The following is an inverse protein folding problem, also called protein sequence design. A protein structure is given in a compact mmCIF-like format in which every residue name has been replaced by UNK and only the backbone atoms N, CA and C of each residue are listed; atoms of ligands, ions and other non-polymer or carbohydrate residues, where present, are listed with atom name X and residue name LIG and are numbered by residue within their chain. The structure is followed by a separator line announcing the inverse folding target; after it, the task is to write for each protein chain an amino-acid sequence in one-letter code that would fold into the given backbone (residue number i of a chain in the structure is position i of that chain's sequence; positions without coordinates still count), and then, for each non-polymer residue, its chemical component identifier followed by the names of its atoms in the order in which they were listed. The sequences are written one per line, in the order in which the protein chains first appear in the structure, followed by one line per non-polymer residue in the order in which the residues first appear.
data_IF_207012012294
#
_entry.id   IF_207012012294
#
_cell.length_a   1.000
_cell.length_b   1.000
_cell.length_c   1.000
_cell.angle_alpha   90.00
_cell.angle_beta   90.00
_cell.angle_gamma   90.00
#
_symmetry.space_group_name_H-M   'P 1'
#
loop_
_entity.id
_entity.type
_entity.pdbx_description
1 polymer ?
#
# COMPACT_ATOMS: atom_id res chain seq x y z
N UNK A 1 7.28 -5.83 29.40
CA UNK A 1 8.16 -5.46 28.63
C UNK A 1 7.49 -3.90 28.14
N UNK A 2 8.44 -3.40 27.63
CA UNK A 2 8.45 -2.03 27.24
C UNK A 2 8.67 -1.69 25.60
N UNK A 3 7.68 -2.46 24.54
CA UNK A 3 7.89 -2.08 23.20
C UNK A 3 6.82 -1.56 22.35
N UNK A 4 7.08 -1.09 21.57
CA UNK A 4 6.24 0.26 20.72
C UNK A 4 5.71 -0.86 19.33
N UNK A 5 4.68 -0.63 19.12
CA UNK A 5 4.21 -1.93 17.68
C UNK A 5 3.00 -1.11 16.76
N UNK A 6 3.24 -1.12 15.28
CA UNK A 6 1.89 -0.62 15.06
C UNK A 6 1.49 -1.66 13.76
N UNK A 7 0.48 -2.36 13.59
CA UNK A 7 -0.15 -2.67 12.52
C UNK A 7 -0.41 -1.87 11.46
N UNK A 8 0.03 -1.46 9.91
CA UNK A 8 -0.23 -0.86 9.03
C UNK A 8 -0.89 -0.88 8.39
N UNK A 9 -0.97 -3.07 7.65
CA UNK A 9 -2.00 -3.40 7.41
C UNK A 9 -2.12 -4.83 7.47
N UNK A 10 -3.12 -5.42 7.96
CA UNK A 10 -3.45 -7.37 7.86
C UNK A 10 -4.61 -6.83 6.55
N UNK A 11 -4.11 -8.30 5.86
CA UNK A 11 -4.79 -8.48 4.53
C UNK A 11 -5.04 -10.34 4.85
N UNK A 12 -6.36 -10.95 4.34
CA UNK A 12 -5.82 -12.35 4.38
C UNK A 12 -6.22 -12.55 2.99
N UNK A 13 -4.89 -13.25 1.94
CA UNK A 13 -5.06 -13.06 0.21
C UNK A 13 -5.04 -14.34 0.45
N UNK A 14 -5.92 -14.62 -0.62
CA UNK A 14 -6.60 -16.01 -1.39
C UNK A 14 -6.52 -15.66 -2.72
N UNK A 15 -5.61 -16.63 -3.13
CA UNK A 15 -5.52 -16.58 -4.72
C UNK A 15 -5.20 -18.43 -5.09
N UNK A 16 -5.52 -17.86 -6.98
CA UNK A 16 -5.91 -19.85 -6.93
C UNK A 16 -4.95 -20.58 -6.76
N UNK A 17 -3.45 -20.73 -6.45
CA UNK A 17 -3.01 -21.33 -6.01
C UNK A 17 -2.06 -21.30 -4.52
N UNK A 18 -2.36 -20.14 -3.93
CA UNK A 18 -1.17 -19.74 -2.38
C UNK A 18 -2.75 -19.20 -1.63
N UNK A 19 -2.39 -19.29 -0.15
CA UNK A 19 -3.19 -18.14 0.29
C UNK A 19 -2.26 -17.61 1.44
N UNK A 20 -2.32 -16.50 1.64
CA UNK A 20 -1.68 -16.35 3.21
C UNK A 20 -2.19 -15.45 3.53
N UNK A 21 -1.86 -15.14 5.30
CA UNK A 21 -2.26 -13.81 5.73
C UNK A 21 -0.98 -12.67 5.61
N UNK A 22 -1.06 -11.76 5.32
CA UNK A 22 -0.33 -10.68 5.17
C UNK A 22 0.02 -9.80 6.14
N UNK A 23 1.20 -9.67 6.56
CA UNK A 23 0.55 -8.76 8.41
C UNK A 23 2.52 -7.49 8.07
N UNK A 24 1.72 -6.48 7.65
CA UNK A 24 2.72 -4.98 7.51
C UNK A 24 2.86 -4.53 8.73
N UNK A 25 4.12 -3.98 8.98
CA UNK A 25 3.88 -3.17 10.15
C UNK A 25 5.13 -2.78 10.69
N UNK A 26 5.26 -2.11 12.07
CA UNK A 26 7.03 -2.01 12.25
C UNK A 26 6.69 -2.33 14.02
N UNK A 27 7.87 -2.75 14.61
CA UNK A 27 7.74 -3.01 15.96
C UNK A 27 9.54 -2.87 16.70
N UNK A 28 9.59 -2.42 17.48
CA UNK A 28 10.89 -2.59 18.34
C UNK A 28 10.56 -2.39 19.96
N UNK A 29 11.64 -2.79 20.79
CA UNK A 29 11.88 -3.06 22.10
C UNK A 29 12.83 -1.36 22.99
N UNK A 30 11.92 -1.10 23.28
CA UNK A 30 12.65 0.26 23.82
C UNK A 30 14.22 0.36 24.10
N UNK A 31 15.37 -0.80 24.86
CA UNK A 31 16.20 -0.67 24.91
C UNK A 31 16.68 -2.05 23.79
N UNK A 32 16.12 -1.65 22.63
CA UNK A 32 17.03 -2.36 21.52
C UNK A 32 16.87 -4.20 21.66
N UNK A 33 15.94 -4.46 22.78
CA UNK A 33 16.41 -6.18 22.74
C UNK A 33 15.89 -6.94 21.97
N UNK A 34 16.23 -7.66 21.10
CA UNK A 34 16.12 -8.37 19.71
C UNK A 34 14.02 -8.61 20.55
N UNK A 35 13.63 -8.49 19.43
CA UNK A 35 11.97 -9.10 19.39
C UNK A 35 11.47 -10.61 17.84
N UNK A 36 11.42 -10.88 18.43
CA UNK A 36 10.42 -12.73 18.02
C UNK A 36 9.33 -12.56 17.44
N UNK A 37 9.05 -12.58 16.25
CA UNK A 37 7.83 -12.61 15.54
C UNK A 37 6.54 -14.52 15.55
N UNK A 38 5.86 -14.24 16.55
CA UNK A 38 5.00 -15.38 16.88
C UNK A 38 4.08 -15.62 16.15
N UNK A 39 3.41 -16.28 15.43
CA UNK A 39 1.91 -16.42 14.38
C UNK A 39 1.33 -17.38 14.56
N UNK A 40 0.20 -17.53 15.27
CA UNK A 40 -0.63 -19.07 15.37
C UNK A 40 -1.95 -19.00 14.29
N UNK A 41 -2.16 -20.00 13.71
CA UNK A 41 -3.86 -19.87 13.14
C UNK A 41 -4.29 -21.49 14.08
N UNK A 42 -5.87 -21.03 14.56
CA UNK A 42 -6.40 -21.84 15.39
C UNK A 42 -5.62 -22.33 16.74
N UNK A 43 -5.12 -21.56 17.08
CA UNK A 43 -4.08 -22.24 18.37
C UNK A 43 -3.04 -23.02 18.33
N UNK A 44 -2.74 -22.96 16.59
CA UNK A 44 -1.02 -23.84 16.85
C UNK A 44 -0.35 -22.81 16.38
N UNK A 45 1.04 -22.41 16.32
CA UNK A 45 2.15 -21.90 16.06
C UNK A 45 2.61 -22.17 14.56
N UNK A 46 2.70 -21.54 13.71
CA UNK A 46 2.84 -21.57 12.25
C UNK A 46 3.94 -20.67 11.81
N UNK A 47 4.71 -21.00 10.73
CA UNK A 47 5.84 -20.79 10.33
C UNK A 47 5.34 -19.08 10.05
N UNK A 48 6.02 -18.52 9.38
CA UNK A 48 5.85 -16.88 9.15
C UNK A 48 7.36 -16.81 8.24
N UNK A 49 7.39 -16.06 6.92
CA UNK A 49 8.47 -15.53 6.07
C UNK A 49 8.03 -13.93 6.47
N UNK A 50 9.59 -13.60 7.04
CA UNK A 50 9.58 -12.45 7.84
C UNK A 50 10.62 -11.96 7.03
N UNK A 51 10.40 -10.46 6.14
CA UNK A 51 11.16 -9.58 5.72
C UNK A 51 11.28 -8.31 6.73
N UNK A 52 12.15 -7.95 6.85
CA UNK A 52 12.54 -6.71 7.71
C UNK A 52 12.64 -5.25 6.53
N UNK A 53 12.21 -4.35 7.19
CA UNK A 53 12.00 -3.28 6.25
C UNK A 53 12.16 -1.77 7.23
N UNK A 54 13.22 -0.84 6.07
CA UNK A 54 13.64 0.15 6.93
C UNK A 54 12.63 1.03 6.87
N UNK A 55 12.30 1.52 8.35
CA UNK A 55 11.23 2.06 8.51
C UNK A 55 12.10 3.53 9.01
N UNK A 56 12.87 4.79 8.29
CA UNK A 56 13.34 5.88 8.86
C UNK A 56 12.23 6.76 9.22
N UNK A 57 11.44 6.68 9.04
CA UNK A 57 9.67 7.57 9.19
C UNK A 57 9.57 7.41 11.14
N UNK A 58 9.81 5.84 11.25
CA UNK A 58 9.85 5.85 12.78
C UNK A 58 10.31 5.71 13.63
N UNK A 59 11.63 5.94 12.76
CA UNK A 59 12.95 6.09 13.70
C UNK A 59 12.90 7.67 14.26
N UNK A 60 12.75 8.67 13.05
CA UNK A 60 12.43 9.83 13.63
C UNK A 60 11.47 10.39 14.66
N UNK A 61 10.34 9.27 14.34
CA UNK A 61 9.43 9.88 15.38
C UNK A 61 9.82 9.33 16.88
N UNK A 62 10.49 8.56 16.74
CA UNK A 62 11.10 7.65 18.27
C UNK A 62 12.44 8.12 18.36
N UNK A 63 12.79 9.11 18.10
CA UNK A 63 14.44 9.06 18.00
C UNK A 63 15.13 9.79 19.12
N UNK A 64 14.52 9.29 20.97
CA UNK A 64 14.59 9.26 22.18
C UNK A 64 15.33 7.86 22.97
N UNK A 65 14.73 7.50 21.88
CA UNK A 65 14.49 5.67 22.08
C UNK A 65 15.75 4.82 21.18
N UNK A 66 16.30 3.33 21.49
CA UNK A 66 17.23 2.83 20.70
C UNK A 66 16.08 2.10 19.60
N UNK A 67 16.14 2.64 18.56
CA UNK A 67 15.06 2.48 17.14
C UNK A 67 15.98 1.98 16.18
N UNK A 68 16.21 0.66 15.78
CA UNK A 68 16.84 0.46 14.16
C UNK A 68 15.83 0.74 13.23
N UNK A 69 16.42 1.76 12.33
CA UNK A 69 15.89 2.19 11.17
C UNK A 69 15.07 0.50 10.60
N UNK A 70 15.78 -0.30 10.47
CA UNK A 70 15.12 -1.67 9.96
C UNK A 70 14.01 -2.54 10.51
N UNK A 71 13.43 -1.38 11.60
CA UNK A 71 12.05 -1.64 13.20
C UNK A 71 11.01 -2.12 12.28
N UNK A 72 10.38 -1.94 10.85
CA UNK A 72 9.69 -2.33 9.84
C UNK A 72 9.75 -4.03 9.83
N UNK A 73 8.47 -4.29 9.40
CA UNK A 73 8.52 -5.68 9.17
C UNK A 73 7.40 -6.28 7.72
N UNK A 74 7.75 -7.37 6.88
CA UNK A 74 6.50 -7.66 6.42
C UNK A 74 6.66 -9.11 6.33
N UNK A 75 5.20 -9.57 6.48
CA UNK A 75 5.05 -11.07 7.12
C UNK A 75 3.91 -11.54 6.35
N UNK A 76 4.63 -13.09 5.98
CA UNK A 76 3.29 -13.65 5.41
C UNK A 76 3.64 -15.11 5.79
N UNK A 77 2.01 -15.03 6.28
CA UNK A 77 1.65 -16.65 7.11
C UNK A 77 1.26 -17.23 6.16
N UNK A 78 1.84 -18.64 5.18
CA UNK A 78 1.14 -19.45 4.40
C UNK A 78 -0.02 -19.96 5.34
N UNK A 79 -1.36 -20.38 4.48
CA UNK A 79 -2.30 -20.69 4.86
C UNK A 79 -2.68 -21.98 3.76
N UNK A 80 -2.78 -23.30 4.67
CA UNK A 80 -3.20 -23.97 3.73
C UNK A 80 -4.77 -24.24 2.98
N UNK A 81 -4.61 -24.20 1.50
CA UNK A 81 -6.33 -23.54 1.14
C UNK A 81 -7.34 -24.57 1.72
N UNK A 82 -7.12 -25.93 2.62
CA UNK A 82 -8.23 -27.00 2.57
C UNK A 82 -7.93 -26.78 4.24
N UNK A 83 -7.82 -25.89 4.92
CA UNK A 83 -7.99 -25.85 6.35
C UNK A 83 -8.65 -24.22 6.12
N UNK A 84 -9.73 -24.07 7.20
CA UNK A 84 -10.65 -22.90 7.45
C UNK A 84 -9.49 -22.30 8.82
N UNK A 85 -9.48 -20.68 8.24
CA UNK A 85 -8.92 -20.18 9.95
C UNK A 85 -10.05 -19.50 10.36
N UNK A 86 -10.39 -20.22 11.37
CA UNK A 86 -10.79 -19.83 12.65
C UNK A 86 -10.31 -18.66 13.78
N UNK A 87 -9.30 -18.91 13.65
CA UNK A 87 -8.32 -17.84 14.58
C UNK A 87 -7.13 -17.23 14.46
N UNK A 88 -7.07 -16.17 14.28
CA UNK A 88 -5.19 -15.77 14.01
C UNK A 88 -5.19 -14.94 14.80
N UNK A 89 -3.45 -15.43 15.65
CA UNK A 89 -2.99 -14.46 16.71
C UNK A 89 -1.60 -14.25 16.21
N UNK A 90 -1.06 -12.74 16.03
CA UNK A 90 0.33 -12.20 15.94
C UNK A 90 0.37 -11.70 17.31
N UNK A 91 2.00 -12.41 17.59
CA UNK A 91 2.71 -11.55 19.03
C UNK A 91 4.11 -11.25 18.20
N UNK A 92 4.47 -10.74 19.69
CA UNK A 92 5.66 -10.03 19.98
C UNK A 92 6.15 -10.78 21.02
N UNK A 93 7.60 -11.20 21.11
CA UNK A 93 8.20 -12.06 21.62
C UNK A 93 9.50 -11.68 22.23
N UNK A 94 9.76 -11.16 23.62
CA UNK A 94 10.89 -10.66 24.09
C UNK A 94 11.86 -11.17 24.97
N UNK A 95 12.80 -12.33 24.79
CA UNK A 95 13.30 -13.10 25.69
C UNK A 95 12.13 -13.90 26.27
N UNK A 96 11.33 -14.18 27.43
CA UNK A 96 10.33 -15.10 28.10
C UNK A 96 9.26 -14.53 27.85
N UNK A 97 9.43 -13.28 27.92
CA UNK A 97 8.10 -12.32 27.48
C UNK A 97 7.26 -12.37 25.90
N UNK A 98 5.87 -12.66 26.42
CA UNK A 98 4.83 -13.10 24.89
C UNK A 98 4.07 -11.81 25.39
N UNK A 99 3.81 -11.40 24.22
CA UNK A 99 2.79 -10.84 23.93
C UNK A 99 1.82 -10.38 22.68
N UNK A 100 0.54 -10.43 23.15
CA UNK A 100 -0.29 -10.49 22.18
C UNK A 100 -0.62 -8.98 21.50
N UNK A 101 -0.55 -8.67 20.29
CA UNK A 101 -0.76 -8.01 19.18
C UNK A 101 -1.81 -7.59 18.47
N UNK A 102 -2.00 -8.91 17.91
CA UNK A 102 -3.21 -8.61 17.03
C UNK A 102 -3.84 -9.74 17.27
N UNK A 103 -5.36 -10.04 17.87
CA UNK A 103 -6.26 -11.53 17.43
C UNK A 103 -7.29 -11.10 16.61
N UNK A 104 -7.45 -12.02 15.47
CA UNK A 104 -9.08 -11.78 14.69
C UNK A 104 -9.33 -13.23 14.66
N UNK A 105 -10.59 -12.63 15.37
CA UNK A 105 -11.57 -13.69 14.99
C UNK A 105 -12.15 -14.09 13.57
N UNK A 106 -13.14 -15.64 13.53
CA UNK A 106 -13.62 -15.88 12.09
C UNK A 106 -14.65 -15.00 11.09
N UNK A 107 -14.90 -13.53 12.24
CA UNK A 107 -15.77 -12.68 11.18
C UNK A 107 -14.91 -11.43 11.18
N UNK A 108 -13.62 -11.32 11.97
CA UNK A 108 -12.68 -10.66 11.28
C UNK A 108 -11.66 -10.50 10.26
N UNK A 109 -11.31 -11.93 10.55
CA UNK A 109 -10.73 -12.46 9.04
C UNK A 109 -11.63 -12.60 7.49
N UNK A 110 -12.90 -12.67 8.17
CA UNK A 110 -13.47 -12.84 6.55
C UNK A 110 -13.74 -11.61 6.51
N UNK A 111 -14.25 -10.43 7.06
CA UNK A 111 -13.63 -8.94 6.82
C UNK A 111 -12.32 -8.49 5.81
N UNK A 112 -11.45 -9.08 6.59
CA UNK A 112 -10.25 -9.07 5.53
C UNK A 112 -9.54 -9.88 4.19
N UNK A 113 -10.72 -10.88 4.09
CA UNK A 113 -10.14 -11.57 2.88
C UNK A 113 -9.99 -10.63 1.54
N UNK A 114 -9.02 -11.06 0.98
CA UNK A 114 -8.75 -10.18 -0.34
C UNK A 114 -8.44 -11.36 -1.40
N UNK A 115 -9.67 -11.75 -2.08
CA UNK A 115 -9.56 -12.38 -3.25
C UNK A 115 -9.08 -11.51 -4.42
N UNK A 116 -8.59 -10.09 -4.38
CA UNK A 116 -8.40 -9.49 -5.43
C UNK A 116 -6.98 -9.83 -6.23
N UNK A 117 -6.82 -10.43 -7.39
CA UNK A 117 -5.91 -10.27 -8.44
C UNK A 117 -4.99 -9.54 -8.49
N UNK A 118 -5.83 -8.38 -8.83
CA UNK A 118 -4.89 -6.82 -8.68
C UNK A 118 -4.78 -6.23 -7.80
N UNK A 119 -2.76 -6.29 -7.21
CA UNK A 119 -2.69 -5.37 -6.32
C UNK A 119 -1.98 -3.96 -7.29
N UNK A 120 -2.42 -2.90 -6.88
CA UNK A 120 -2.16 -1.51 -7.35
C UNK A 120 -2.38 -0.63 -6.11
N UNK A 121 -1.74 0.46 -6.76
CA UNK A 121 -2.29 1.87 -5.71
C UNK A 121 -1.91 3.02 -6.90
N UNK A 122 -2.64 4.38 -6.37
CA UNK A 122 -2.48 5.27 -7.86
C UNK A 122 -1.70 6.68 -6.43
N UNK A 123 -0.22 6.88 -6.91
CA UNK A 123 0.71 7.46 -6.30
C UNK A 123 0.35 9.36 -6.35
N UNK A 124 0.20 9.52 -7.95
CA UNK A 124 0.03 11.20 -8.06
C UNK A 124 -1.46 10.57 -8.79
N UNK A 125 -1.99 11.70 -8.65
CA UNK A 125 -3.18 12.62 -9.66
C UNK A 125 -3.23 13.77 -9.79
N UNK A 126 -3.15 14.60 -10.85
CA UNK A 126 -3.08 16.38 -11.01
C UNK A 126 -3.36 16.54 -12.02
N UNK A 127 -3.38 17.48 -12.63
CA UNK A 127 -3.90 18.61 -13.91
C UNK A 127 -2.68 19.33 -14.40
N UNK A 128 -1.95 19.04 -15.36
CA UNK A 128 -1.10 19.49 -16.13
C UNK A 128 -1.43 20.46 -17.40
N UNK A 129 -1.51 21.34 -16.69
CA UNK A 129 -1.79 22.28 -18.16
C UNK A 129 -3.45 21.67 -18.59
N UNK A 130 -3.46 20.85 -19.66
CA UNK A 130 -4.37 20.64 -20.09
C UNK A 130 -4.98 18.99 -20.35
N UNK A 131 -3.97 18.21 -19.50
CA UNK A 131 -3.83 17.04 -19.08
C UNK A 131 -4.21 16.22 -18.22
N UNK A 132 -4.67 15.66 -17.85
CA UNK A 132 -4.56 14.41 -16.74
C UNK A 132 -3.46 13.75 -16.22
N UNK A 133 -2.28 13.59 -15.13
CA UNK A 133 -1.73 13.18 -15.10
C UNK A 133 -1.73 12.38 -13.87
N UNK A 134 -1.49 10.52 -14.04
CA UNK A 134 -2.17 10.03 -13.22
C UNK A 134 -0.25 8.23 -13.42
N UNK A 135 -0.03 8.49 -11.95
CA UNK A 135 1.36 7.83 -11.85
C UNK A 135 0.50 6.96 -10.53
N UNK A 136 1.31 5.59 -10.69
CA UNK A 136 1.56 4.37 -9.58
C UNK A 136 2.03 3.37 -10.25
N UNK A 137 1.29 2.22 -9.31
CA UNK A 137 1.48 0.80 -9.62
C UNK A 137 0.58 0.05 -9.66
N UNK A 138 0.25 -0.99 -10.75
CA UNK A 138 -0.14 -2.22 -10.91
C UNK A 138 0.17 -3.06 -11.41
N UNK A 139 0.11 -4.32 -10.79
CA UNK A 139 0.54 -5.71 -11.30
C UNK A 139 -0.59 -7.15 -10.72
N UNK A 140 -0.73 -7.53 -11.80
CA UNK A 140 -1.71 -9.26 -11.53
C UNK A 140 -0.68 -10.33 -10.43
N UNK A 141 -1.26 -10.55 -9.43
CA UNK A 141 -1.05 -11.88 -8.69
C UNK A 141 -1.27 -13.19 -9.51
N UNK A 142 -1.95 -12.53 -10.37
CA UNK A 142 -2.16 -14.29 -11.66
C UNK A 142 -1.13 -14.64 -12.04
N UNK A 143 -0.19 -15.72 -12.34
CA UNK A 143 0.62 -16.37 -13.25
C UNK A 143 0.43 -15.69 -14.88
N UNK A 144 -0.32 -15.84 -15.09
CA UNK A 144 -1.43 -15.62 -16.63
C UNK A 144 -1.61 -13.67 -16.92
N UNK A 145 -1.81 -13.11 -15.68
CA UNK A 145 -2.34 -12.30 -15.71
C UNK A 145 -2.05 -10.75 -15.74
N UNK A 146 -1.84 -10.95 -17.62
CA UNK A 146 -1.31 -9.13 -18.30
C UNK A 146 -2.09 -8.31 -18.04
N UNK A 147 -1.53 -6.96 -17.35
CA UNK A 147 -2.11 -6.02 -17.06
C UNK A 147 -2.42 -4.92 -18.24
N UNK A 148 -3.65 -4.37 -18.43
CA UNK A 148 -3.65 -3.98 -18.89
C UNK A 148 -4.41 -2.42 -18.18
N UNK A 149 -3.78 -1.20 -18.81
CA UNK A 149 -3.98 -0.03 -18.36
C UNK A 149 -4.80 1.03 -19.12
N UNK A 150 -6.26 0.90 -18.81
CA UNK A 150 -7.15 2.27 -20.21
C UNK A 150 -7.82 3.03 -19.31
N UNK A 151 -8.40 4.19 -20.28
CA UNK A 151 -8.81 5.42 -19.33
C UNK A 151 -9.89 5.25 -20.51
N UNK A 152 -11.16 5.38 -19.48
CA UNK A 152 -12.70 5.45 -20.19
C UNK A 152 -13.27 6.69 -20.29
N UNK A 153 -14.16 7.97 -21.03
CA UNK A 153 -14.77 8.32 -20.89
C UNK A 153 -16.32 7.95 -19.81
N UNK A 154 -17.18 9.07 -19.68
CA UNK A 154 -18.46 8.80 -19.05
C UNK A 154 -19.35 7.76 -20.21
N UNK A 155 -18.99 8.13 -21.78
CA UNK A 155 -19.88 7.07 -22.43
C UNK A 155 -19.20 5.65 -22.62
N UNK A 156 -18.40 4.98 -21.85
CA UNK A 156 -17.73 4.09 -22.08
C UNK A 156 -16.59 4.34 -22.97
N UNK A 157 -16.27 4.78 -23.76
CA UNK A 157 -15.19 5.24 -24.87
C UNK A 157 -14.16 5.66 -24.44
N UNK A 158 -13.46 5.06 -24.89
CA UNK A 158 -12.11 4.53 -24.73
C UNK A 158 -11.26 5.96 -25.02
N UNK A 159 -10.10 6.21 -23.78
CA UNK A 159 -9.20 7.21 -24.52
C UNK A 159 -7.78 7.17 -24.71
N UNK A 160 -7.57 7.71 -26.28
CA UNK A 160 -5.97 7.83 -26.36
C UNK A 160 -5.48 8.22 -24.94
N UNK A 161 -4.27 7.45 -24.57
CA UNK A 161 -3.38 7.92 -23.72
C UNK A 161 -1.86 7.25 -24.12
N UNK A 162 -0.86 8.31 -23.39
CA UNK A 162 0.66 8.32 -23.58
C UNK A 162 0.72 7.82 -22.28
N UNK A 163 1.00 6.32 -22.43
CA UNK A 163 1.34 5.38 -21.12
C UNK A 163 2.79 4.90 -21.22
N UNK A 164 3.48 5.00 -20.68
CA UNK A 164 4.70 4.71 -19.79
C UNK A 164 4.28 3.72 -18.49
N UNK A 165 5.72 2.45 -19.41
CA UNK A 165 5.36 1.48 -17.99
C UNK A 165 7.20 1.58 -17.21
N UNK A 166 6.85 1.94 -16.20
CA UNK A 166 8.28 1.43 -15.20
C UNK A 166 8.30 0.78 -14.46
N UNK A 167 9.82 0.77 -14.35
CA UNK A 167 10.69 -0.84 -13.25
C UNK A 167 10.26 0.17 -11.82
N UNK A 168 9.96 -0.49 -10.97
CA UNK A 168 9.54 -0.03 -9.46
C UNK A 168 10.63 -1.19 -8.84
N UNK A 169 11.84 -0.71 -9.06
CA UNK A 169 12.87 -1.09 -7.92
C UNK A 169 12.75 -1.52 -6.50
N UNK A 170 12.10 -0.01 -6.03
CA UNK A 170 11.51 0.24 -4.35
C UNK A 170 10.94 -0.53 -3.97
N UNK A 171 9.68 -1.25 -4.55
CA UNK A 171 8.85 -1.74 -4.32
C UNK A 171 9.11 -3.48 -4.06
N UNK A 172 10.50 -3.61 -4.57
CA UNK A 172 10.90 -5.31 -4.50
C UNK A 172 11.80 -4.83 -3.34
N UNK A 173 12.55 -3.87 -2.85
CA UNK A 173 12.91 -3.70 -1.97
C UNK A 173 12.43 -3.38 -0.71
N UNK A 174 11.58 -3.22 -0.78
CA UNK A 174 10.18 -2.63 0.38
C UNK A 174 9.19 -4.26 1.11
N UNK A 175 9.63 -5.30 -0.39
CA UNK A 175 8.65 -6.50 -0.68
C UNK A 175 7.63 -6.16 -1.10
N UNK A 176 6.91 -5.39 -1.30
CA UNK A 176 5.67 -5.67 -1.86
C UNK A 176 5.39 -6.52 -3.07
N UNK A 177 6.74 -6.43 -3.92
CA UNK A 177 6.64 -7.02 -5.49
C UNK A 177 7.63 -7.61 -5.83
N UNK A 178 7.45 -9.12 -6.43
CA UNK A 178 8.87 -10.12 -6.53
C UNK A 178 9.46 -9.50 -7.91
N UNK A 179 11.04 -9.80 -8.01
CA UNK A 179 11.42 -9.59 -8.80
C UNK A 179 11.05 -9.38 -10.85
N UNK A 180 10.58 -10.66 -10.84
CA UNK A 180 9.37 -11.19 -11.72
C UNK A 180 8.11 -9.30 -12.37
N UNK A 181 7.77 -9.10 -11.14
CA UNK A 181 6.78 -8.14 -11.70
C UNK A 181 7.56 -6.96 -11.24
N UNK A 182 8.66 -6.56 -11.38
CA UNK A 182 9.17 -5.40 -11.00
C UNK A 182 8.51 -4.05 -12.11
N UNK A 183 8.02 -4.60 -13.26
CA UNK A 183 7.64 -3.39 -14.43
C UNK A 183 6.16 -3.41 -14.07
N UNK A 184 5.64 -2.94 -12.65
CA UNK A 184 4.84 -2.55 -12.70
C UNK A 184 4.09 -1.17 -11.94
N UNK A 185 5.03 -0.17 -12.29
CA UNK A 185 4.82 0.89 -12.61
C UNK A 185 4.08 1.64 -13.26
N UNK A 186 3.63 2.57 -13.75
CA UNK A 186 2.97 3.52 -14.69
C UNK A 186 2.70 4.62 -14.59
N UNK A 187 3.02 5.45 -15.59
CA UNK A 187 3.14 6.99 -15.47
C UNK A 187 1.91 7.10 -16.91
N UNK A 188 0.90 7.68 -16.95
CA UNK A 188 -0.03 8.25 -17.71
C UNK A 188 -0.66 9.19 -18.06
N UNK A 189 -0.72 10.23 -19.90
CA UNK A 189 -1.11 11.39 -19.65
C UNK A 189 -1.99 11.00 -20.62
N UNK A 190 -3.10 12.09 -20.39
CA UNK A 190 -4.58 11.94 -21.58
C UNK A 190 -5.04 13.65 -21.72
N UNK A 191 -5.00 14.25 -22.85
CA UNK A 191 -6.52 15.21 -22.71
C UNK A 191 -7.51 15.14 -21.94
N UNK A 192 -7.90 16.20 -20.99
CA UNK A 192 -9.53 16.08 -20.49
C UNK A 192 -10.18 17.00 -20.57
N UNK A 193 -11.61 16.98 -20.67
CA UNK A 193 -12.28 18.17 -20.77
C UNK A 193 -12.93 18.33 -19.12
N UNK A 194 -13.34 19.65 -18.67
CA UNK A 194 -13.40 20.07 -17.28
C UNK A 194 -14.65 19.25 -16.59
N UNK A 195 -15.84 19.13 -17.54
CA UNK A 195 -17.08 18.97 -16.67
C UNK A 195 -17.11 17.54 -16.94
N UNK A 196 -16.53 16.78 -17.77
CA UNK A 196 -16.54 15.28 -17.86
C UNK A 196 -15.33 14.35 -16.66
N UNK A 197 -15.91 13.18 -16.19
CA UNK A 197 -15.30 12.64 -15.44
C UNK A 197 -14.84 10.78 -15.99
N UNK A 198 -13.06 10.74 -16.03
CA UNK A 198 -13.41 9.98 -15.98
C UNK A 198 -12.85 8.44 -15.54
N UNK A 199 -12.45 7.36 -16.40
CA UNK A 199 -12.20 6.05 -15.31
C UNK A 199 -11.04 5.47 -15.95
N UNK A 200 -10.39 5.28 -14.68
CA UNK A 200 -9.09 4.67 -15.26
C UNK A 200 -9.55 2.90 -14.92
N UNK A 201 -9.18 2.14 -16.07
CA UNK A 201 -9.48 0.87 -15.45
C UNK A 201 -8.09 0.21 -15.48
N UNK A 202 -7.60 -0.95 -14.59
CA UNK A 202 -6.77 -1.31 -14.65
C UNK A 202 -7.32 -2.86 -14.23
N UNK A 203 -7.00 -3.68 -15.11
CA UNK A 203 -7.35 -5.06 -16.12
C UNK A 203 -6.30 -6.32 -15.78
N UNK A 204 -6.13 -7.59 -15.48
CA UNK A 204 -5.89 -8.56 -15.77
C UNK A 204 -5.84 -9.36 -16.72
N UNK A 205 -7.23 -9.46 -16.66
CA UNK A 205 -8.46 -10.60 -17.39
C UNK A 205 -9.11 -11.20 -16.62
N UNK A 206 -9.00 -11.55 -15.61
CA UNK A 206 -9.53 -12.38 -14.80
C UNK A 206 -10.16 -10.88 -13.73
N UNK A 207 -9.80 -9.88 -13.37
CA UNK A 207 -10.66 -8.91 -12.97
C UNK A 207 -10.34 -7.61 -12.95
N UNK A 208 -11.64 -6.51 -13.05
CA UNK A 208 -11.05 -5.33 -13.03
C UNK A 208 -10.91 -3.94 -12.12
N UNK A 209 -10.27 -3.24 -11.99
CA UNK A 209 -10.55 -2.15 -11.09
C UNK A 209 -10.85 -0.95 -11.12
N UNK A 210 -11.78 -0.23 -11.23
CA UNK A 210 -12.06 0.91 -11.88
C UNK A 210 -11.97 2.22 -10.96
N UNK A 211 -11.34 2.89 -11.20
CA UNK A 211 -10.51 4.72 -10.41
C UNK A 211 -11.41 5.65 -11.18
N UNK A 212 -12.14 6.21 -10.62
CA UNK A 212 -12.73 7.83 -11.27
C UNK A 212 -11.98 8.38 -10.69
N UNK A 213 -11.96 9.35 -12.32
CA UNK A 213 -10.29 10.38 -12.02
C UNK A 213 -11.95 11.77 -12.60
N UNK A 214 -11.61 12.54 -11.57
CA UNK A 214 -12.72 13.73 -11.68
C UNK A 214 -11.84 15.00 -11.84
N UNK A 215 -11.77 15.53 -13.06
CA UNK A 215 -10.81 16.89 -13.04
C UNK A 215 -11.39 18.17 -12.41
N UNK A 216 -12.66 18.12 -11.91
CA UNK A 216 -12.82 19.14 -11.31
C UNK A 216 -12.43 19.29 -9.88
N UNK A 217 -12.88 18.16 -9.44
CA UNK A 217 -12.22 17.73 -8.02
C UNK A 217 -10.90 18.58 -7.71
N UNK A 218 -9.94 17.99 -8.61
CA UNK A 218 -8.59 18.42 -9.19
C UNK A 218 -8.19 19.65 -9.09
N UNK A 219 -8.98 20.91 -9.91
CA UNK A 219 -9.04 21.76 -9.97
C UNK A 219 -9.25 22.56 -9.01
N UNK A 220 -10.37 22.20 -8.28
CA UNK A 220 -10.62 22.92 -6.89
C UNK A 220 -9.49 22.70 -6.17
N UNK A 221 -8.90 21.55 -5.05
CA UNK A 221 -7.88 21.01 -4.71
C UNK A 221 -6.66 21.78 -5.19
N UNK A 222 -6.17 22.03 -6.21
CA UNK A 222 -4.77 23.21 -6.49
C UNK A 222 -5.05 24.17 -6.45
N UNK A 223 -6.32 25.02 -7.08
CA UNK A 223 -6.81 26.33 -6.53
C UNK A 223 -6.77 26.62 -5.02
N UNK A 224 -6.86 25.73 -4.18
CA UNK A 224 -6.87 26.00 -2.65
C UNK A 224 -5.55 25.88 -2.45
N UNK A 225 -4.68 25.35 -2.69
CA UNK A 225 -2.96 25.31 -2.35
C UNK A 225 -2.60 26.31 -3.15
N UNK A 226 -2.34 26.25 -4.34
CA UNK A 226 -1.99 27.89 -4.78
C UNK A 226 -2.44 28.96 -3.82
N UNK A 227 -3.49 29.26 -3.54
CA UNK A 227 -4.14 30.65 -2.78
C UNK A 227 -3.32 30.12 -1.62
N UNK A 228 -3.30 29.09 -0.90
CA UNK A 228 -2.42 28.98 0.80
C UNK A 228 -1.14 29.16 -0.15
N UNK A 229 -0.51 28.82 -0.59
CA UNK A 229 1.00 28.97 -1.04
C UNK A 229 1.10 30.37 -1.24
N UNK A 230 0.49 31.84 -2.28
CA UNK A 230 -0.07 32.57 -2.28
C UNK A 230 0.18 33.50 -1.07
N UNK A 231 -1.01 33.48 0.32
CA UNK A 231 -1.14 33.46 1.08
C UNK A 231 0.12 33.32 2.07
N UNK A 232 1.10 32.02 2.18
CA UNK A 232 2.00 31.85 2.89
C UNK A 232 3.21 32.48 2.69
N UNK A 233 3.54 33.03 1.12
CA UNK A 233 4.59 34.02 0.89
C UNK A 233 4.36 35.60 0.95
N UNK A 234 3.04 35.76 0.81
CA UNK A 234 2.69 37.33 1.33
C UNK A 234 2.76 37.84 2.68
N UNK A 235 2.71 36.49 3.88
CA UNK A 235 2.59 37.01 5.53
C UNK A 235 4.41 36.78 5.17
N UNK A 236 5.31 36.02 4.70
CA UNK A 236 6.53 35.96 5.39
C UNK A 236 7.06 36.87 4.27
N UNK A 237 6.62 38.10 3.10
CA UNK A 237 7.36 39.36 2.78
C UNK A 237 6.95 40.10 3.89
N UNK A 238 5.57 40.57 4.38
CA UNK A 238 5.47 41.41 5.24
C UNK A 238 6.30 41.34 6.85
N UNK A 239 6.32 40.28 6.76
CA UNK A 239 7.91 40.11 8.20
C UNK A 239 8.67 40.41 7.96
N UNK A 240 9.20 40.52 6.36
CA UNK A 240 10.68 41.01 6.17
C UNK A 240 10.84 42.53 5.67
N UNK A 241 9.90 43.30 6.13
CA UNK A 241 10.41 44.70 5.91
C UNK A 241 11.14 45.34 7.27
N UNK A 242 11.96 45.59 7.29
CA UNK A 242 12.05 46.31 8.64
C UNK A 242 11.27 47.96 9.32
#
# INVERSE_FOLDING_TARGET
MQYKSCIDVIKYRIKPEEAYIRINGWAFEKNGQPLEIITEINGKVVPNRLKKIKRPDVAEKFKKMNVDKMCGFHIKVYVDPQKDVEDFRFYLQSGKEKKLIKKLDKKEIEAIIDRSTISHNVEQYYIDREKIVVSGWAFSNAKAGKMKIQVFDNAETEKKVVLQILNRTDLIEAGFVSKENCRCGFHLEFPYEREKRYKLRLSDGINAINIYLEPQKLLKKQRIKSTVGFIKQGIKKQIQEP
#
